data_IF_908193148153
#
_entry.id   IF_908193148153
#
_cell.length_a   1.000
_cell.length_b   1.000
_cell.length_c   1.000
_cell.angle_alpha   90.00
_cell.angle_beta   90.00
_cell.angle_gamma   90.00
#
_symmetry.space_group_name_H-M   'P 1'
#
loop_
_entity.id
_entity.type
_entity.pdbx_description
1 polymer ?
#
# COMPACT_ATOMS: atom_id res chain seq x y z
N UNK A 1 -1.20 -0.01 23.05
CA UNK A 1 -0.39 -0.49 21.76
C UNK A 1 -0.89 -2.16 21.69
N UNK A 2 -1.10 -2.73 22.40
CA UNK A 2 -1.65 -4.14 21.65
C UNK A 2 -2.84 -4.49 21.21
N UNK A 3 -3.91 -3.79 21.20
CA UNK A 3 -4.84 -3.71 20.07
C UNK A 3 -4.82 -3.16 18.89
N UNK A 4 -3.99 -2.14 18.63
CA UNK A 4 -3.27 -1.20 17.41
C UNK A 4 -2.49 -2.51 16.49
N UNK A 5 -1.45 -2.84 17.29
CA UNK A 5 -0.31 -4.10 16.91
C UNK A 5 -1.50 -5.18 16.22
N UNK A 6 -2.45 -5.70 16.86
CA UNK A 6 -2.98 -6.89 16.50
C UNK A 6 -3.81 -6.55 15.29
N UNK A 7 -4.40 -4.89 15.25
CA UNK A 7 -5.40 -4.80 14.15
C UNK A 7 -4.82 -4.62 12.78
N UNK A 8 -3.27 -3.86 13.32
CA UNK A 8 -2.58 -3.57 12.03
C UNK A 8 -2.20 -5.03 11.32
N UNK A 9 -1.66 -6.05 12.05
CA UNK A 9 -1.22 -7.25 11.75
C UNK A 9 -2.56 -7.86 10.70
N UNK A 10 -3.65 -7.60 11.22
CA UNK A 10 -4.94 -8.31 10.92
C UNK A 10 -4.96 -7.93 9.55
N UNK A 11 -5.61 -6.04 9.14
CA UNK A 11 -5.39 -5.73 8.62
C UNK A 11 -4.38 -5.76 6.84
N UNK A 12 -3.82 -6.54 7.32
CA UNK A 12 -2.26 -6.97 6.60
C UNK A 12 -3.29 -8.25 5.38
N UNK A 13 -3.94 -9.11 5.98
CA UNK A 13 -4.39 -9.90 5.61
C UNK A 13 -5.59 -9.51 4.22
N UNK A 14 -6.37 -8.84 4.39
CA UNK A 14 -7.33 -8.38 3.45
C UNK A 14 -6.78 -7.63 2.38
N UNK A 15 -5.27 -6.90 2.82
CA UNK A 15 -4.71 -6.30 1.38
C UNK A 15 -3.91 -6.93 0.69
N UNK A 16 -3.23 -7.96 1.20
CA UNK A 16 -2.95 -9.24 0.21
C UNK A 16 -3.76 -9.98 -0.29
N UNK A 17 -4.67 -10.10 0.02
CA UNK A 17 -5.80 -10.76 -0.80
C UNK A 17 -6.29 -9.63 -1.70
N UNK A 18 -6.76 -8.46 -1.64
CA UNK A 18 -7.15 -7.38 -2.87
C UNK A 18 -6.05 -7.14 -3.20
N UNK A 19 -4.77 -7.15 -3.21
CA UNK A 19 -3.24 -7.31 -4.07
C UNK A 19 -3.39 -8.61 -5.39
N UNK A 20 -3.69 -9.56 -4.42
CA UNK A 20 -3.58 -10.96 -5.48
C UNK A 20 -5.15 -10.67 -6.44
N UNK A 21 -6.12 -9.74 -5.64
CA UNK A 21 -7.53 -10.57 -7.03
C UNK A 21 -7.17 -9.27 -7.75
N UNK A 22 -6.21 -8.32 -7.55
CA UNK A 22 -6.35 -6.50 -8.54
C UNK A 22 -5.38 -7.62 -9.61
N UNK A 23 -4.34 -7.64 -9.15
CA UNK A 23 -3.29 -8.46 -9.97
C UNK A 23 -3.96 -9.08 -11.31
N UNK A 24 -5.10 -10.59 -10.40
CA UNK A 24 -5.31 -11.32 -11.41
C UNK A 24 -6.24 -10.55 -12.84
N UNK A 25 -7.41 -9.51 -11.77
CA UNK A 25 -8.18 -8.85 -12.75
C UNK A 25 -7.55 -8.52 -13.83
N UNK A 26 -6.40 -7.65 -13.40
CA UNK A 26 -5.98 -6.79 -14.44
C UNK A 26 -5.33 -7.83 -15.54
N UNK A 27 -4.57 -9.63 -15.57
CA UNK A 27 -4.45 -9.87 -16.37
C UNK A 27 -5.73 -10.18 -17.22
N UNK A 28 -6.98 -10.56 -16.62
CA UNK A 28 -8.18 -11.25 -17.57
C UNK A 28 -8.62 -9.73 -18.12
N UNK A 29 -8.26 -8.61 -17.69
CA UNK A 29 -8.79 -7.54 -18.59
C UNK A 29 -7.70 -6.92 -19.73
N UNK A 30 -6.43 -7.81 -19.64
CA UNK A 30 -5.63 -7.34 -21.04
C UNK A 30 -4.54 -7.17 -20.40
N UNK A 31 -4.37 -6.38 -19.18
CA UNK A 31 -3.00 -5.68 -19.14
C UNK A 31 -1.84 -6.41 -19.10
N UNK A 32 -0.68 -6.15 -19.88
CA UNK A 32 0.75 -6.55 -19.69
C UNK A 32 0.70 -7.15 -18.84
N UNK A 33 1.34 -8.31 -19.06
CA UNK A 33 1.95 -9.32 -17.62
C UNK A 33 2.84 -9.07 -16.89
N UNK A 34 3.90 -8.17 -17.18
CA UNK A 34 4.60 -7.30 -16.09
C UNK A 34 4.17 -6.43 -15.01
N UNK A 35 2.94 -5.38 -16.00
CA UNK A 35 2.10 -4.25 -15.28
C UNK A 35 1.10 -5.32 -13.75
N UNK A 36 0.77 -6.79 -14.09
CA UNK A 36 -0.19 -7.42 -13.10
C UNK A 36 1.03 -8.36 -12.04
N UNK A 37 2.39 -8.52 -12.68
CA UNK A 37 3.32 -8.91 -11.69
C UNK A 37 3.89 -7.79 -10.32
N UNK A 38 3.95 -6.74 -11.40
CA UNK A 38 4.42 -5.27 -10.24
C UNK A 38 3.18 -4.95 -9.55
N UNK A 39 2.29 -5.08 -9.58
CA UNK A 39 0.90 -5.22 -9.18
C UNK A 39 0.54 -6.06 -7.59
N UNK A 40 0.94 -7.44 -7.96
CA UNK A 40 1.24 -8.28 -7.03
C UNK A 40 2.26 -8.09 -6.26
N UNK A 41 3.62 -7.72 -6.76
CA UNK A 41 4.55 -7.77 -5.97
C UNK A 41 4.75 -6.25 -4.43
N UNK A 42 3.97 -4.98 -5.65
CA UNK A 42 4.04 -4.06 -4.70
C UNK A 42 3.28 -4.40 -3.28
N UNK A 43 2.16 -4.73 -3.65
CA UNK A 43 0.86 -5.24 -2.79
C UNK A 43 1.29 -6.04 -1.93
N UNK A 44 2.02 -7.56 -1.96
CA UNK A 44 2.63 -8.08 -1.76
C UNK A 44 3.36 -7.43 -0.25
N UNK A 45 4.41 -6.81 -0.82
CA UNK A 45 5.33 -5.99 0.06
C UNK A 45 4.59 -5.35 0.74
N UNK A 46 3.51 -4.21 0.64
CA UNK A 46 3.22 -3.31 1.20
C UNK A 46 2.05 -4.00 2.39
N UNK A 47 1.41 -5.27 2.09
CA UNK A 47 1.02 -6.15 2.86
C UNK A 47 1.69 -7.11 3.83
N UNK A 48 2.95 -7.52 3.38
CA UNK A 48 3.84 -8.04 4.26
C UNK A 48 4.63 -6.99 5.26
N UNK A 49 4.89 -5.78 4.88
CA UNK A 49 5.10 -4.34 5.20
C UNK A 49 4.71 -3.78 6.97
N UNK A 50 3.08 -3.85 6.24
CA UNK A 50 2.42 -3.40 7.56
C UNK A 50 2.02 -4.94 8.29
N UNK A 51 2.03 -6.06 8.06
CA UNK A 51 2.23 -7.30 9.18
C UNK A 51 3.48 -7.28 9.91
N UNK A 52 4.66 -6.80 9.39
CA UNK A 52 5.83 -7.16 10.47
C UNK A 52 5.42 -5.74 10.83
N UNK A 53 4.92 -4.28 10.74
CA UNK A 53 5.02 -3.45 11.31
C UNK A 53 3.89 -3.92 12.53
N UNK A 54 2.87 -4.53 12.40
CA UNK A 54 2.07 -5.02 13.62
C UNK A 54 2.71 -6.23 14.58
N UNK A 55 3.44 -6.83 13.98
CA UNK A 55 4.15 -8.05 14.67
C UNK A 55 5.21 -7.17 15.49
N UNK A 56 6.22 -6.12 14.77
CA UNK A 56 7.48 -5.26 15.61
C UNK A 56 6.71 -4.32 16.64
N UNK A 57 5.54 -3.90 16.38
CA UNK A 57 4.71 -3.01 17.63
C UNK A 57 4.27 -3.86 18.86
N UNK A 58 3.85 -5.02 18.67
CA UNK A 58 2.94 -5.99 19.53
C UNK A 58 4.03 -6.26 21.04
N UNK A 59 5.37 -6.31 20.86
CA UNK A 59 6.78 -6.34 21.99
C UNK A 59 6.23 -5.18 22.94
N UNK A 60 5.75 -4.27 22.72
CA UNK A 60 5.68 -2.74 23.18
C UNK A 60 4.44 -2.91 24.11
N UNK A 61 4.09 -3.71 23.96
CA UNK A 61 2.66 -4.19 25.10
C UNK A 61 2.98 -5.13 26.36
N UNK A 62 4.30 -5.47 26.42
CA UNK A 62 5.03 -6.48 27.68
C UNK A 62 5.66 -5.50 28.62
N UNK A 63 5.89 -5.43 29.78
CA UNK A 63 6.05 -4.26 30.52
C UNK A 63 7.82 -4.97 30.91
N UNK A 64 7.81 -5.81 30.42
CA UNK A 64 9.63 -5.63 30.35
C UNK A 64 10.47 -5.06 29.40
N UNK A 65 9.66 -5.23 28.13
CA UNK A 65 10.20 -4.02 26.93
C UNK A 65 9.73 -2.74 27.57
N UNK A 66 8.57 -2.32 28.01
CA UNK A 66 8.34 -1.12 28.87
C UNK A 66 9.24 -0.13 29.16
N UNK A 67 10.08 -1.19 29.68
CA UNK A 67 10.86 -0.66 30.80
C UNK A 67 12.24 0.20 30.41
N UNK A 68 12.48 -0.60 29.78
CA UNK A 68 13.97 0.33 28.79
C UNK A 68 13.38 0.70 27.53
N UNK A 69 14.08 2.09 27.96
CA UNK A 69 13.61 3.48 26.87
C UNK A 69 14.72 2.72 25.71
N UNK A 70 16.07 2.28 25.84
CA UNK A 70 16.61 1.97 24.53
C UNK A 70 16.03 0.84 23.75
N UNK A 71 15.53 -0.28 24.03
CA UNK A 71 14.24 -0.85 23.11
C UNK A 71 13.21 -0.64 23.28
N UNK A 72 12.51 0.58 23.67
CA UNK A 72 11.41 0.93 23.47
C UNK A 72 11.73 2.15 21.89
N UNK A 73 12.86 2.88 22.48
CA UNK A 73 13.47 3.55 21.29
C UNK A 73 13.40 2.93 19.88
N UNK A 74 14.33 1.85 19.98
CA UNK A 74 14.58 1.30 18.33
C UNK A 74 13.30 0.01 18.03
N UNK A 75 12.66 -0.32 18.99
CA UNK A 75 10.61 -0.91 18.34
C UNK A 75 10.47 0.18 17.51
N UNK A 76 10.12 1.61 18.16
CA UNK A 76 9.49 2.98 17.55
C UNK A 76 10.05 2.93 16.32
N UNK A 77 11.55 3.08 15.82
CA UNK A 77 12.13 3.34 14.94
C UNK A 77 12.04 2.39 13.34
N UNK A 78 11.71 0.88 13.91
CA UNK A 78 11.25 -0.78 13.44
C UNK A 78 10.21 -0.17 12.80
N UNK A 79 9.00 0.04 13.37
CA UNK A 79 7.65 0.38 13.42
C UNK A 79 7.44 1.52 12.77
N UNK A 80 8.03 2.49 12.68
CA UNK A 80 7.84 3.72 11.72
C UNK A 80 8.53 3.57 10.97
N UNK A 81 9.87 2.24 10.25
CA UNK A 81 10.22 2.42 9.27
C UNK A 81 9.56 1.85 8.25
N UNK A 82 9.45 0.42 8.93
CA UNK A 82 8.37 -0.29 8.23
C UNK A 82 7.40 -0.05 7.56
N UNK A 83 6.41 0.34 8.74
CA UNK A 83 4.70 0.81 8.81
C UNK A 83 4.75 2.35 7.58
N UNK A 84 5.66 2.99 7.83
CA UNK A 84 5.79 4.39 7.32
C UNK A 84 6.27 4.13 5.91
N UNK A 85 7.55 4.45 5.13
CA UNK A 85 8.01 4.28 4.37
C UNK A 85 8.17 3.14 3.36
N UNK A 86 8.32 1.76 4.21
CA UNK A 86 8.49 0.67 3.61
C UNK A 86 7.07 -0.04 2.95
N UNK A 87 5.89 0.42 3.35
CA UNK A 87 4.86 0.30 3.47
C UNK A 87 3.92 1.32 2.41
N UNK A 88 4.48 2.72 2.92
CA UNK A 88 3.58 3.73 1.47
C UNK A 88 4.89 3.10 0.29
N UNK A 89 5.66 2.91 0.03
CA UNK A 89 6.61 2.94 -1.20
C UNK A 89 6.05 1.82 -2.07
N UNK A 90 5.72 1.12 -1.12
CA UNK A 90 5.40 -0.44 -1.69
C UNK A 90 3.95 -0.54 -2.23
N UNK A 91 2.84 0.33 -1.21
CA UNK A 91 1.47 0.39 -1.73
C UNK A 91 1.37 1.69 -2.95
N UNK A 92 2.44 2.34 -3.13
CA UNK A 92 2.43 3.33 -4.53
C UNK A 92 2.42 2.66 -5.20
N UNK A 93 3.74 1.77 -5.54
CA UNK A 93 4.21 0.69 -6.47
C UNK A 93 2.60 -0.16 -6.97
N UNK A 94 1.99 -0.72 -6.02
CA UNK A 94 0.27 -1.24 -6.18
C UNK A 94 -0.20 -0.04 -6.89
N UNK A 95 -0.79 0.75 -6.64
CA UNK A 95 -1.27 2.15 -6.74
C UNK A 95 -0.89 2.45 -8.42
N UNK A 96 0.76 2.65 -8.90
CA UNK A 96 1.06 2.86 -10.45
C UNK A 96 1.02 1.53 -11.17
N UNK A 97 1.31 0.27 -10.67
CA UNK A 97 0.87 -1.21 -11.24
C UNK A 97 -0.48 -0.95 -12.05
N UNK A 98 -1.84 -0.39 -11.41
CA UNK A 98 -2.84 -0.53 -11.70
C UNK A 98 -3.61 0.60 -12.21
N UNK A 99 -3.06 2.10 -11.82
CA UNK A 99 -3.08 3.34 -13.01
C UNK A 99 -2.97 3.43 -13.89
N UNK A 100 -1.95 2.98 -14.59
CA UNK A 100 -0.88 2.44 -15.66
C UNK A 100 -2.01 1.89 -17.02
N UNK A 101 -2.50 0.25 -16.71
CA UNK A 101 -2.85 -0.18 -17.30
C UNK A 101 -4.68 0.38 -17.63
N UNK A 102 -5.16 1.23 -16.49
CA UNK A 102 -6.19 2.05 -16.46
C UNK A 102 -6.32 3.13 -17.24
N UNK A 103 -5.37 3.41 -17.78
CA UNK A 103 -4.85 4.92 -18.41
C UNK A 103 -4.49 4.39 -20.02
N UNK A 104 -3.65 3.41 -19.94
CA UNK A 104 -3.57 2.42 -21.69
C UNK A 104 -4.74 1.54 -22.43
N UNK A 105 -5.17 0.85 -21.51
CA UNK A 105 -6.19 0.35 -22.46
C UNK A 105 -7.54 0.76 -22.05
N UNK A 106 -8.13 1.79 -20.89
CA UNK A 106 -8.82 2.23 -20.72
C UNK A 106 -9.77 2.07 -20.24
N UNK A 107 -9.65 1.49 -19.15
CA UNK A 107 -10.46 0.73 -18.28
C UNK A 107 -10.79 1.60 -16.74
N UNK A 108 -10.25 2.78 -17.21
CA UNK A 108 -10.87 3.99 -15.87
C UNK A 108 -11.03 4.98 -16.69
N UNK A 109 -12.02 6.41 -15.90
CA UNK A 109 -11.70 7.53 -15.94
C UNK A 109 -10.40 8.17 -16.18
N UNK A 110 -10.04 8.60 -17.05
CA UNK A 110 -8.93 9.78 -17.64
C UNK A 110 -8.58 10.12 -16.15
N UNK A 111 -9.20 11.08 -15.54
CA UNK A 111 -9.14 12.04 -14.47
C UNK A 111 -8.80 10.48 -12.59
N UNK A 112 -9.63 9.77 -13.01
CA UNK A 112 -9.20 8.42 -11.69
C UNK A 112 -7.76 7.98 -11.91
N UNK A 113 -7.37 7.75 -13.53
CA UNK A 113 -6.22 7.05 -13.78
C UNK A 113 -4.71 7.86 -13.20
N UNK A 114 -5.34 9.50 -13.56
CA UNK A 114 -3.74 10.42 -13.03
C UNK A 114 -4.15 10.55 -11.73
N UNK A 115 -4.92 10.31 -10.78
CA UNK A 115 -5.29 10.79 -9.69
C UNK A 115 -4.30 10.11 -9.16
N UNK A 116 -4.38 8.20 -9.52
CA UNK A 116 -3.67 7.38 -9.54
C UNK A 116 -2.32 7.48 -9.34
N UNK A 117 -1.98 7.82 -10.83
CA UNK A 117 -0.33 8.03 -10.76
C UNK A 117 0.19 9.02 -9.87
N UNK A 118 -0.90 10.13 -9.77
CA UNK A 118 -0.29 11.39 -8.89
C UNK A 118 -0.48 11.11 -7.16
N UNK A 119 -1.17 10.20 -6.85
CA UNK A 119 -0.52 9.52 -5.73
C UNK A 119 0.38 8.49 -5.83
N UNK A 120 0.46 7.85 -6.53
CA UNK A 120 1.40 6.65 -6.87
C UNK A 120 3.22 7.39 -6.12
N UNK A 121 3.26 8.35 -7.25
CA UNK A 121 4.18 10.02 -7.26
C UNK A 121 4.35 9.98 -5.86
N UNK A 122 3.23 10.39 -4.99
CA UNK A 122 3.55 10.92 -3.94
C UNK A 122 3.80 9.92 -2.63
N UNK A 123 3.40 8.77 -3.33
CA UNK A 123 3.97 7.74 -2.07
C UNK A 123 5.14 7.03 -2.92
N UNK A 124 5.94 7.30 -3.32
CA UNK A 124 7.49 6.87 -3.61
C UNK A 124 8.10 8.09 -3.57
N UNK A 125 7.64 9.66 -3.32
CA UNK A 125 8.44 10.55 -2.65
C UNK A 125 8.71 10.37 -1.48
N UNK A 126 8.40 9.26 -0.62
CA UNK A 126 8.09 8.68 0.86
C UNK A 126 9.74 8.34 1.05
N UNK A 127 10.13 8.04 0.13
CA UNK A 127 11.55 7.96 0.05
C UNK A 127 12.50 8.82 0.93
N UNK A 128 12.14 9.97 0.75
CA UNK A 128 12.81 10.89 1.09
C UNK A 128 12.81 11.27 2.70
N UNK A 129 11.62 10.77 3.21
CA UNK A 129 11.48 10.64 4.52
C UNK A 129 12.70 10.32 5.22
N UNK A 130 13.49 8.87 4.52
CA UNK A 130 14.70 8.12 4.78
C UNK A 130 15.99 9.60 5.24
N UNK A 131 15.64 10.48 3.91
CA UNK A 131 16.91 11.38 4.23
C UNK A 131 16.49 12.41 5.17
N UNK A 132 15.13 13.17 4.86
CA UNK A 132 14.87 14.09 6.13
C UNK A 132 13.49 13.56 6.79
N UNK A 133 13.54 13.43 8.08
CA UNK A 133 12.71 12.68 8.83
C UNK A 133 11.45 13.95 8.95
N UNK A 134 11.73 15.09 8.79
CA UNK A 134 10.90 16.57 9.12
C UNK A 134 9.72 16.18 7.78
N UNK A 135 9.81 15.66 6.61
CA UNK A 135 8.87 15.02 5.73
C UNK A 135 8.24 14.16 6.13
N UNK A 136 7.66 13.34 7.34
CA UNK A 136 6.74 12.32 7.77
C UNK A 136 5.46 12.74 7.73
N UNK A 137 5.34 14.40 7.28
CA UNK A 137 3.55 14.60 7.18
C UNK A 137 2.90 14.34 5.85
N UNK A 138 4.40 13.65 4.72
CA UNK A 138 3.82 13.07 3.45
C UNK A 138 3.43 11.43 3.68
N UNK A 139 3.57 11.10 4.81
CA UNK A 139 2.70 9.44 4.94
C UNK A 139 1.85 9.12 4.94
N UNK A 140 1.10 10.00 6.22
CA UNK A 140 -0.14 9.84 6.32
C UNK A 140 -1.24 10.32 4.93
N UNK A 141 -0.54 11.14 4.65
CA UNK A 141 -1.32 11.99 3.46
C UNK A 141 -1.50 10.90 2.05
N UNK A 142 -0.61 10.40 1.70
CA UNK A 142 0.11 9.24 0.39
C UNK A 142 -0.97 8.37 0.92
N UNK A 143 -0.78 7.77 2.37
CA UNK A 143 -1.50 6.73 2.91
C UNK A 143 -2.85 6.37 2.77
N UNK A 144 -3.68 7.93 3.16
CA UNK A 144 -5.11 8.07 2.68
C UNK A 144 -5.76 8.16 1.54
N UNK A 145 -4.61 8.81 0.57
CA UNK A 145 -4.66 9.13 -0.83
C UNK A 145 -4.96 7.37 -1.62
N UNK A 146 -3.86 6.96 -1.44
CA UNK A 146 -3.93 5.25 -2.02
C UNK A 146 -5.10 4.44 -1.45
N UNK A 147 -5.41 4.55 -0.23
CA UNK A 147 -6.03 3.44 0.40
C UNK A 147 -7.32 3.89 -0.43
N UNK A 148 -7.46 4.94 -0.34
CA UNK A 148 -9.08 6.29 -1.13
C UNK A 148 -9.14 5.44 -2.33
N UNK A 149 -7.96 5.53 -3.00
CA UNK A 149 -8.06 5.53 -4.36
C UNK A 149 -7.90 3.90 -5.09
N UNK A 150 -7.64 3.23 -4.05
CA UNK A 150 -7.92 1.74 -4.12
C UNK A 150 -9.53 1.27 -3.98
N UNK A 151 -10.14 1.63 -3.19
CA UNK A 151 -11.34 1.53 -3.24
C UNK A 151 -12.12 2.02 -4.86
N UNK A 152 -11.50 3.27 -4.67
CA UNK A 152 -12.60 3.96 -5.95
C UNK A 152 -12.34 2.75 -7.06
N UNK A 153 -10.76 2.52 -7.46
CA UNK A 153 -10.56 1.93 -8.64
C UNK A 153 -11.15 0.43 -8.39
N UNK A 154 -11.04 -0.14 -7.18
CA UNK A 154 -12.00 -1.67 -7.26
C UNK A 154 -13.54 -1.27 -7.41
N UNK A 155 -13.89 -0.21 -7.10
CA UNK A 155 -15.42 -0.58 -7.81
C UNK A 155 -15.51 -0.04 -8.91
N UNK A 156 -14.76 0.89 -9.57
CA UNK A 156 -14.51 1.39 -11.21
C UNK A 156 -14.45 0.22 -12.30
N UNK A 157 -13.01 -0.31 -11.89
CA UNK A 157 -12.75 -1.74 -12.76
C UNK A 157 -13.84 -2.52 -13.07
N UNK A 158 -14.02 -2.64 -14.47
CA UNK A 158 -15.23 -3.20 -15.08
C UNK A 158 -14.77 -4.87 -14.62
N UNK A 159 -16.29 -5.54 -14.28
CA UNK A 159 -15.89 -7.02 -14.22
C UNK A 159 -15.37 -8.30 -15.42
N UNK A 160 -16.13 -7.71 -16.41
CA UNK A 160 -15.78 -8.44 -17.64
C UNK A 160 -14.98 -6.94 -18.97
N UNK A 161 -14.10 -8.01 -19.76
CA UNK A 161 -13.74 -7.13 -20.99
C UNK A 161 -14.74 -6.57 -22.13
N UNK A 162 -15.89 -7.52 -21.60
CA UNK A 162 -17.31 -7.07 -22.73
C UNK A 162 -17.60 -5.90 -22.49
N UNK A 163 -17.71 -5.90 -21.07
CA UNK A 163 -18.84 -4.31 -20.95
C UNK A 163 -18.02 -3.10 -20.81
N UNK A 164 -16.94 -2.92 -21.97
CA UNK A 164 -16.34 -1.96 -22.54
C UNK A 164 -16.80 -1.68 -23.61
N UNK A 165 -17.96 -1.99 -24.28
CA UNK A 165 -18.54 -2.04 -25.98
C UNK A 165 -19.93 -1.69 -25.56
N UNK A 166 -20.00 -1.60 -24.56
CA UNK A 166 -21.74 -0.76 -24.40
C UNK A 166 -21.75 0.34 -24.27
#
# INVERSE_FOLDING_TARGET
MRVIAVATFASSIPLAIYAAAASARLRQLGAAAPGAAVALTGGTLAAGALGLCGLLAWPLSRPEVAADTTLVRALYLLVFLVGGPGHIVALGLLVAAMAAPGLNLGLLPRAVAWAGLGTAALAESATVVLIWPALGVILPAARVLALSWLVLAGALLPLRRNDIRE
#
